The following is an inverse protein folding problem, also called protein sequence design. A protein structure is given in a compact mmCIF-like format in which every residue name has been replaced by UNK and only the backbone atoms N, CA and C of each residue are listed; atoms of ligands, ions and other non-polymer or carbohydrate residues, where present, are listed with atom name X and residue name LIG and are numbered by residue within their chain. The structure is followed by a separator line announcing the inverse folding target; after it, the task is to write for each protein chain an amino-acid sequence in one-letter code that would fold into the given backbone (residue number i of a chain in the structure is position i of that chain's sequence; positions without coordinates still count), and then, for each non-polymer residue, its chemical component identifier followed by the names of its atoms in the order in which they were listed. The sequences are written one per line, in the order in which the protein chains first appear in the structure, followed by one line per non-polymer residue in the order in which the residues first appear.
data_IF_256319673688
#
_entry.id   IF_256319673688
#
_cell.length_a   1.000
_cell.length_b   1.000
_cell.length_c   1.000
_cell.angle_alpha   90.00
_cell.angle_beta   90.00
_cell.angle_gamma   90.00
#
_symmetry.space_group_name_H-M   'P 1'
#
loop_
_entity.id
_entity.type
_entity.pdbx_description
1 polymer ?
#
# COMPACT_ATOMS: atom_id res chain seq x y z
N UNK A 1 8.77 -12.56 8.92
CA UNK A 1 8.96 -13.22 7.72
C UNK A 1 8.40 -12.10 6.78
N UNK A 2 9.56 -12.08 5.66
CA UNK A 2 9.73 -11.11 4.55
C UNK A 2 8.77 -11.55 3.30
N UNK A 3 7.94 -11.03 3.14
CA UNK A 3 7.01 -11.22 1.57
C UNK A 3 7.13 -10.21 0.68
N UNK A 4 7.95 -10.89 -0.27
CA UNK A 4 8.48 -10.21 -1.14
C UNK A 4 7.32 -9.44 -2.62
N UNK A 5 6.48 -10.12 -2.56
CA UNK A 5 5.31 -9.40 -3.26
C UNK A 5 4.65 -8.13 -2.46
N UNK A 6 4.77 -8.08 -1.50
CA UNK A 6 4.28 -6.44 -0.87
C UNK A 6 5.00 -5.96 -0.32
N UNK A 7 6.81 -5.58 -1.15
CA UNK A 7 7.63 -4.97 -1.47
C UNK A 7 6.71 -3.41 -2.33
N UNK A 8 7.52 -2.54 -2.42
CA UNK A 8 7.18 -0.90 -2.46
C UNK A 8 7.05 -1.03 -4.55
N UNK A 9 6.62 -0.34 -4.94
CA UNK A 9 6.35 -0.04 -6.01
C UNK A 9 7.86 -0.06 -6.62
N UNK A 10 8.18 -0.58 -8.21
CA UNK A 10 9.40 -0.57 -8.90
C UNK A 10 9.04 1.24 -9.27
N UNK A 11 9.59 1.56 -9.34
CA UNK A 11 9.96 3.09 -10.28
C UNK A 11 10.88 3.42 -11.20
N UNK A 12 11.54 2.38 -11.47
CA UNK A 12 12.12 1.96 -12.52
C UNK A 12 13.49 2.94 -12.52
N UNK A 13 13.47 3.75 -13.68
CA UNK A 13 14.39 4.94 -13.74
C UNK A 13 14.38 5.73 -13.02
N UNK A 14 13.58 5.87 -12.34
CA UNK A 14 13.18 6.77 -11.16
C UNK A 14 14.13 6.53 -9.99
N UNK A 15 14.09 5.57 -9.54
CA UNK A 15 14.88 4.60 -8.21
C UNK A 15 15.41 5.37 -7.94
N UNK A 16 15.82 5.44 -6.12
CA UNK A 16 17.58 6.42 -6.09
C UNK A 16 17.54 7.67 -6.03
N UNK A 17 16.58 8.59 -7.28
CA UNK A 17 16.38 9.56 -7.11
C UNK A 17 15.26 10.42 -6.69
N UNK A 18 15.68 11.47 -5.95
CA UNK A 18 14.62 12.78 -5.75
C UNK A 18 13.80 13.73 -6.78
N UNK A 19 12.84 14.14 -6.14
CA UNK A 19 12.18 14.78 -6.91
C UNK A 19 12.95 16.66 -7.78
N UNK A 20 14.03 16.87 -7.00
CA UNK A 20 14.03 17.91 -7.21
C UNK A 20 15.70 17.75 -8.48
N UNK A 21 15.70 15.95 -8.39
CA UNK A 21 16.93 16.00 -9.51
C UNK A 21 16.39 15.54 -10.78
N UNK A 22 14.93 15.01 -10.92
CA UNK A 22 14.24 15.03 -11.52
C UNK A 22 13.46 16.28 -12.41
N UNK A 23 13.26 17.12 -11.68
CA UNK A 23 12.52 18.67 -11.79
C UNK A 23 12.41 18.75 -13.12
N UNK A 24 13.43 18.53 -14.07
CA UNK A 24 13.51 18.93 -15.42
C UNK A 24 13.34 17.70 -16.37
N UNK A 25 13.49 16.56 -15.69
CA UNK A 25 13.61 15.38 -16.33
C UNK A 25 11.94 14.98 -17.16
N UNK A 26 12.20 14.87 -18.30
CA UNK A 26 10.79 15.05 -19.23
C UNK A 26 9.89 14.30 -19.20
N UNK A 27 10.70 12.64 -18.67
CA UNK A 27 9.76 11.53 -17.98
C UNK A 27 9.13 11.64 -17.14
N UNK A 28 10.39 12.40 -16.10
CA UNK A 28 9.08 12.36 -14.57
C UNK A 28 8.05 13.61 -14.96
N UNK A 29 8.36 15.05 -15.49
CA UNK A 29 7.36 15.37 -15.65
C UNK A 29 6.00 15.35 -16.64
N UNK A 30 5.96 13.80 -17.38
CA UNK A 30 5.01 13.40 -18.35
C UNK A 30 4.24 12.60 -17.37
N UNK A 31 4.93 12.06 -16.62
CA UNK A 31 4.11 10.72 -15.32
C UNK A 31 3.72 12.07 -14.18
N UNK A 32 4.04 12.53 -13.63
CA UNK A 32 3.60 13.71 -12.99
C UNK A 32 2.33 13.72 -13.24
N UNK A 33 2.63 14.74 -14.59
CA UNK A 33 1.54 15.10 -15.35
C UNK A 33 0.30 14.23 -15.61
N UNK A 34 0.51 13.07 -15.90
CA UNK A 34 -0.38 11.75 -15.87
C UNK A 34 -0.99 11.15 -14.45
N UNK A 35 -0.77 12.06 -13.46
CA UNK A 35 -1.38 11.86 -12.10
C UNK A 35 -0.43 10.32 -11.47
N UNK A 36 0.54 9.80 -11.97
CA UNK A 36 1.79 8.48 -12.05
C UNK A 36 0.83 7.52 -12.05
N UNK A 37 0.10 7.95 -13.00
CA UNK A 37 -0.73 6.59 -13.77
C UNK A 37 -0.52 6.19 -14.88
N UNK A 38 0.87 6.09 -15.67
CA UNK A 38 1.12 5.98 -16.74
C UNK A 38 2.75 4.88 -15.96
N UNK A 39 3.09 4.00 -16.61
CA UNK A 39 4.39 3.53 -16.08
C UNK A 39 5.65 4.23 -16.04
N UNK A 40 6.24 4.61 -14.81
CA UNK A 40 7.75 4.96 -14.48
C UNK A 40 8.38 3.54 -16.05
N UNK A 41 9.40 4.57 -16.55
CA UNK A 41 10.45 4.27 -17.29
C UNK A 41 10.89 2.94 -16.69
N UNK A 42 11.04 2.06 -17.45
CA UNK A 42 11.12 0.67 -16.80
C UNK A 42 10.57 0.11 -15.34
N UNK A 43 9.59 0.33 -15.05
CA UNK A 43 9.02 0.78 -13.68
C UNK A 43 7.58 -0.09 -13.85
N UNK A 44 7.29 0.04 -12.55
CA UNK A 44 5.40 -0.77 -12.95
C UNK A 44 4.29 0.16 -13.18
N UNK A 45 3.00 -0.19 -13.59
CA UNK A 45 1.87 0.96 -13.61
C UNK A 45 1.58 0.93 -12.24
N UNK A 46 0.85 2.10 -12.01
CA UNK A 46 0.12 1.82 -10.80
C UNK A 46 -0.74 0.66 -10.71
N UNK A 47 -1.28 0.00 -12.00
CA UNK A 47 -2.43 -0.80 -12.17
C UNK A 47 -1.53 -2.31 -11.43
N UNK A 48 -0.41 -2.58 -12.06
CA UNK A 48 -0.08 -3.64 -12.57
C UNK A 48 0.74 -3.58 -10.96
N UNK A 49 1.41 -2.65 -10.09
CA UNK A 49 1.67 -2.69 -8.54
C UNK A 49 0.30 -3.13 -7.49
N UNK A 50 -0.70 -2.61 -7.54
CA UNK A 50 -2.22 -2.46 -7.32
C UNK A 50 -2.54 -4.16 -7.50
N UNK A 51 -2.55 -4.94 -8.37
CA UNK A 51 -2.28 -6.32 -8.29
C UNK A 51 -1.38 -6.96 -7.92
N UNK A 52 -0.44 -6.47 -7.96
CA UNK A 52 0.33 -7.57 -7.57
C UNK A 52 0.72 -7.46 -5.85
N UNK A 53 -0.02 -6.24 -5.21
CA UNK A 53 -0.19 -6.45 -3.70
C UNK A 53 -1.43 -7.24 -3.32
N UNK A 54 -2.27 -6.68 -4.31
CA UNK A 54 -3.79 -7.46 -3.42
C UNK A 54 -3.70 -8.98 -3.09
N UNK A 55 -3.14 -9.46 -4.87
CA UNK A 55 -2.48 -11.16 -4.75
C UNK A 55 -1.94 -11.77 -3.79
N UNK A 56 -0.89 -10.42 -3.31
CA UNK A 56 0.13 -10.84 -2.15
C UNK A 56 -0.57 -11.17 -0.72
N UNK A 57 -1.17 -10.06 -0.86
CA UNK A 57 -2.33 -9.33 0.21
C UNK A 57 -2.86 -10.26 0.45
N UNK A 58 -4.14 -11.10 0.15
CA UNK A 58 -5.03 -11.85 -0.02
C UNK A 58 -4.73 -13.16 0.16
N UNK A 59 -3.97 -13.62 -0.13
CA UNK A 59 -2.66 -14.87 -0.26
C UNK A 59 -2.23 -14.95 1.59
N UNK A 60 -1.43 -13.87 1.84
CA UNK A 60 -0.96 -13.87 3.26
C UNK A 60 -2.48 -13.65 4.33
N UNK A 61 -3.74 -13.24 3.93
CA UNK A 61 -4.69 -13.08 5.05
C UNK A 61 -4.87 -14.39 4.69
N UNK A 62 -5.32 -15.15 3.74
CA UNK A 62 -6.08 -16.86 3.83
C UNK A 62 -5.00 -17.64 4.41
N UNK A 63 -4.03 -17.52 4.39
CA UNK A 63 -3.01 -18.72 5.37
C UNK A 63 -2.79 -18.20 6.61
N UNK A 64 -2.91 -16.79 6.98
CA UNK A 64 -3.43 -16.64 8.41
C UNK A 64 -4.16 -16.98 8.94
N UNK A 65 -5.56 -17.23 8.08
CA UNK A 65 -6.91 -17.60 9.01
C UNK A 65 -6.59 -19.25 8.87
N UNK A 66 -5.72 -19.56 7.80
CA UNK A 66 -6.09 -21.14 7.45
C UNK A 66 -5.44 -22.00 8.83
N UNK A 67 -4.24 -21.01 9.15
CA UNK A 67 -2.99 -21.39 10.40
C UNK A 67 -3.63 -20.79 11.26
N UNK A 68 -4.97 -20.30 11.81
CA UNK A 68 -5.91 -20.02 13.00
C UNK A 68 -4.84 -18.89 13.68
N UNK A 69 -4.43 -18.06 13.22
CA UNK A 69 -3.96 -17.07 13.59
C UNK A 69 -5.02 -15.72 13.83
N UNK A 70 -4.56 -15.51 15.22
CA UNK A 70 -5.62 -14.58 15.99
C UNK A 70 -5.48 -12.72 15.31
N UNK A 71 -4.36 -12.83 15.51
CA UNK A 71 -3.38 -11.45 14.73
C UNK A 71 -2.49 -11.36 14.15
N UNK A 72 -2.76 -10.67 13.06
CA UNK A 72 -1.68 -10.71 11.61
C UNK A 72 -1.07 -9.28 11.72
N UNK A 73 0.13 -8.77 12.15
CA UNK A 73 0.36 -7.76 11.84
C UNK A 73 1.35 -7.86 10.25
N UNK A 74 0.97 -6.67 9.71
CA UNK A 74 1.95 -6.47 8.27
C UNK A 74 2.56 -4.95 8.50
N UNK A 75 3.76 -4.75 8.74
CA UNK A 75 4.92 -3.57 8.25
C UNK A 75 5.17 -3.86 6.85
N UNK A 76 4.89 -2.17 6.02
CA UNK A 76 4.95 -2.02 4.69
C UNK A 76 5.20 -0.73 4.28
N UNK A 77 5.53 -0.40 3.34
CA UNK A 77 5.32 1.00 2.45
C UNK A 77 4.15 0.82 2.43
N UNK A 78 3.91 2.61 2.29
CA UNK A 78 2.72 3.46 2.34
C UNK A 78 1.44 2.89 0.84
N UNK A 79 2.73 2.43 0.01
CA UNK A 79 1.95 2.54 -1.74
C UNK A 79 1.20 1.08 -1.18
N UNK A 80 1.90 0.02 -0.87
CA UNK A 80 1.63 -1.22 -0.25
C UNK A 80 -0.09 -1.32 0.53
N UNK A 81 0.31 -0.09 1.42
CA UNK A 81 -0.96 -0.16 2.65
C UNK A 81 -2.25 0.29 1.82
N UNK A 82 -1.86 1.63 0.77
CA UNK A 82 -2.96 1.90 0.18
C UNK A 82 -3.36 1.19 -1.36
N UNK A 83 -2.82 0.19 -1.92
CA UNK A 83 -3.16 -0.55 -2.91
C UNK A 83 -3.95 -1.59 -2.15
N UNK A 84 -3.65 -2.54 -1.03
CA UNK A 84 -4.27 -3.12 -0.62
C UNK A 84 -5.82 -2.88 -0.06
N UNK A 85 -5.55 -1.34 1.03
CA UNK A 85 -7.19 -0.92 1.82
C UNK A 85 -7.90 -0.50 0.52
N UNK A 86 -7.80 0.08 -0.09
CA UNK A 86 -8.46 0.83 -1.61
C UNK A 86 -9.28 -0.49 -2.14
N UNK A 87 -8.55 -1.87 -2.20
CA UNK A 87 -9.80 -3.00 -2.61
C UNK A 87 -10.36 -4.07 -1.63
N UNK A 88 -9.80 -3.87 -0.53
CA UNK A 88 -10.54 -4.61 0.72
C UNK A 88 -11.00 -3.95 1.78
N UNK A 89 -10.73 -2.94 2.61
CA UNK A 89 -11.23 -2.02 3.29
C UNK A 89 -12.90 -1.47 3.43
N UNK A 90 -13.69 -1.88 4.26
CA UNK A 90 -14.87 -0.88 4.41
C UNK A 90 -14.47 0.10 5.67
N UNK A 91 -15.11 1.27 5.69
CA UNK A 91 -15.51 2.06 4.24
C UNK A 91 -15.11 1.96 3.27
N UNK A 92 -15.45 1.90 1.97
CA UNK A 92 -14.37 2.10 0.57
C UNK A 92 -13.97 3.87 0.80
N UNK A 93 -12.80 3.77 0.54
CA UNK A 93 -11.77 5.03 0.07
C UNK A 93 -11.08 5.30 -0.99
N UNK A 94 -11.18 6.08 -1.70
CA UNK A 94 -10.12 5.80 -2.85
C UNK A 94 -8.49 5.81 -2.28
N UNK A 95 -7.67 5.12 -3.29
CA UNK A 95 -6.36 4.72 -2.89
C UNK A 95 -5.74 5.86 -2.05
N UNK A 96 -5.30 7.00 -2.09
CA UNK A 96 -4.37 8.15 -1.62
C UNK A 96 -5.45 8.63 -0.28
N UNK A 97 -6.92 8.46 -0.09
CA UNK A 97 -7.26 8.40 1.09
C UNK A 97 -6.92 7.54 2.30
N UNK A 98 -6.08 6.35 2.04
CA UNK A 98 -5.58 5.49 2.62
C UNK A 98 -4.04 5.55 2.77
N UNK A 99 -3.59 7.06 2.39
CA UNK A 99 -1.98 7.33 2.79
C UNK A 99 -2.33 8.08 4.19
N UNK A 100 -1.37 7.23 5.15
CA UNK A 100 -1.30 7.84 6.50
C UNK A 100 0.35 8.28 6.80
N UNK A 101 0.51 8.40 8.50
CA UNK A 101 1.68 9.20 8.48
C UNK A 101 3.01 7.85 8.18
N UNK A 102 4.76 8.35 8.67
CA UNK A 102 5.21 7.27 8.95
C UNK A 102 4.74 6.57 10.53
N UNK A 103 5.20 5.36 10.45
CA UNK A 103 4.76 4.56 12.30
C UNK A 103 3.11 4.70 12.23
N UNK A 104 2.46 4.97 10.77
CA UNK A 104 1.08 4.82 10.92
C UNK A 104 0.80 3.91 10.44
N UNK A 105 -1.19 3.94 10.62
CA UNK A 105 -1.62 2.46 10.19
C UNK A 105 -2.76 2.33 10.42
N UNK A 106 -3.66 1.22 10.40
CA UNK A 106 -5.00 0.77 10.60
C UNK A 106 -4.78 -0.84 11.20
N UNK A 107 -6.10 -0.68 11.46
CA UNK A 107 -6.92 -1.81 12.64
C UNK A 107 -7.47 -2.67 11.45
N UNK A 108 -7.60 -3.66 11.19
CA UNK A 108 -9.09 -4.45 10.24
C UNK A 108 -9.27 -5.71 11.09
N UNK A 109 -10.58 -5.67 11.24
CA UNK A 109 -11.51 -6.90 11.12
C UNK A 109 -11.81 -7.65 10.30
N UNK A 110 -11.10 -9.33 10.18
CA UNK A 110 -11.21 -10.09 9.25
C UNK A 110 -12.28 -10.68 9.49
N UNK A 111 -13.28 -10.41 10.59
CA UNK A 111 -14.10 -11.45 10.12
C UNK A 111 -15.44 -12.08 8.87
N UNK A 112 -15.45 -11.10 8.11
CA UNK A 112 -15.81 -11.18 6.95
C UNK A 112 -15.13 -11.38 5.74
N UNK A 113 -13.83 -12.12 5.84
CA UNK A 113 -13.02 -11.89 5.06
C UNK A 113 -13.01 -13.38 4.12
N UNK A 114 -13.05 -14.06 4.74
CA UNK A 114 -13.93 -15.59 3.97
C UNK A 114 -15.08 -15.33 3.33
N UNK A 115 -15.77 -15.23 3.87
CA UNK A 115 -17.39 -15.02 2.71
C UNK A 115 -17.23 -13.65 1.92
N UNK A 116 -16.45 -12.47 2.35
CA UNK A 116 -16.96 -11.01 1.69
C UNK A 116 -15.82 -10.48 1.10
N UNK A 117 -14.80 -11.21 1.24
CA UNK A 117 -13.25 -10.68 0.88
C UNK A 117 -13.17 -8.95 1.23
N UNK A 118 -13.71 -8.82 2.20
CA UNK A 118 -13.38 -7.38 3.04
C UNK A 118 -13.13 -7.43 4.38
N UNK A 119 -12.41 -6.60 4.65
CA UNK A 119 -11.95 -5.79 5.60
C UNK A 119 -12.65 -4.98 6.46
N UNK A 120 -12.92 -4.97 7.66
CA UNK A 120 -13.43 -3.70 8.43
C UNK A 120 -12.53 -3.20 9.29
N UNK A 121 -12.84 -1.44 8.63
CA UNK A 121 -11.70 -1.12 9.79
C UNK A 121 -12.34 -0.59 11.02
N UNK A 122 -11.42 -0.61 12.04
CA UNK A 122 -11.77 -0.86 13.48
C UNK A 122 -11.12 0.65 14.04
N UNK A 123 -10.09 1.28 14.02
CA UNK A 123 -9.47 2.33 14.06
C UNK A 123 -7.94 2.76 13.34
N UNK A 124 -7.62 3.88 13.83
CA UNK A 124 -6.06 4.67 12.62
C UNK A 124 -5.40 4.08 14.04
N UNK A 125 -4.37 4.11 14.06
CA UNK A 125 -3.32 4.48 14.35
C UNK A 125 -2.34 5.23 13.96
N UNK A 126 -2.14 6.21 14.83
CA UNK A 126 -1.00 7.13 14.49
C UNK A 126 0.16 7.43 15.77
N UNK A 127 1.04 7.48 15.74
CA UNK A 127 2.73 7.81 16.34
C UNK A 127 2.62 9.07 16.78
N UNK A 128 2.81 9.67 18.24
CA UNK A 128 2.91 10.74 18.34
C UNK A 128 4.22 10.53 18.85
N UNK A 129 5.35 11.61 18.89
CA UNK A 129 6.60 11.82 19.50
C UNK A 129 6.16 12.41 21.06
N UNK A 130 6.76 11.81 21.93
CA UNK A 130 6.70 12.64 23.15
C UNK A 130 7.15 14.25 23.52
N UNK A 131 7.91 14.24 21.81
CA UNK A 131 8.41 15.92 22.39
C UNK A 131 7.05 16.65 21.40
N UNK A 132 6.66 16.22 21.14
CA UNK A 132 5.22 17.15 19.79
C UNK A 132 4.27 17.42 21.02
N UNK A 133 3.87 17.32 22.27
CA UNK A 133 3.30 17.35 23.32
C UNK A 133 3.45 18.90 23.59
#
# INVERSE_FOLDING_TARGET
VVVDGLKEMCFGSFEGRNYIEMEHDPDYLAWVAANCESPCPDGETKAAFSERICRAFSALVDKALADGEELLVILAHGGTQMAALERYALPHKDYYEWCGPNAGGFVLDAADWADKRVLHLVKTVQYTRETDV
#
